data_IF_907091122021
#
_entry.id   IF_907091122021
#
_cell.length_a   1.000
_cell.length_b   1.000
_cell.length_c   1.000
_cell.angle_alpha   90.00
_cell.angle_beta   90.00
_cell.angle_gamma   90.00
#
_symmetry.space_group_name_H-M   'P 1'
#
loop_
_entity.id
_entity.type
_entity.pdbx_description
1 polymer ?
#
# COMPACT_ATOMS: atom_id res chain seq x y z
N UNK A 1 32.03 46.01 -45.94
CA UNK A 1 31.25 45.05 -45.82
C UNK A 1 31.42 43.84 -44.93
N UNK A 2 31.39 43.48 -43.28
CA UNK A 2 31.88 42.67 -42.68
C UNK A 2 31.19 41.30 -43.19
N UNK A 3 31.61 40.10 -43.58
CA UNK A 3 30.32 39.00 -44.31
C UNK A 3 30.04 38.23 -42.95
N UNK A 4 29.62 38.32 -42.79
CA UNK A 4 28.78 37.94 -41.09
C UNK A 4 28.74 35.76 -41.76
N UNK A 5 29.67 35.10 -41.41
CA UNK A 5 29.88 33.52 -41.59
C UNK A 5 28.33 32.93 -40.41
N UNK A 6 27.90 32.51 -41.40
CA UNK A 6 26.65 31.76 -40.44
C UNK A 6 26.90 30.26 -39.78
N UNK A 7 27.66 29.96 -39.29
CA UNK A 7 28.21 28.25 -38.81
C UNK A 7 26.92 27.76 -38.83
N UNK A 8 26.43 26.62 -39.44
CA UNK A 8 25.07 26.22 -39.44
C UNK A 8 25.49 25.25 -38.54
N UNK A 9 25.08 23.97 -37.64
CA UNK A 9 25.12 23.35 -37.07
C UNK A 9 25.30 21.69 -38.17
N UNK A 10 26.76 21.22 -36.82
CA UNK A 10 26.77 20.22 -37.92
C UNK A 10 26.28 18.65 -37.84
N UNK A 11 25.94 18.28 -38.87
CA UNK A 11 25.15 16.65 -38.73
C UNK A 11 25.77 16.15 -37.31
N UNK A 12 27.34 15.89 -36.80
CA UNK A 12 27.20 15.17 -35.98
C UNK A 12 27.19 15.90 -34.57
N UNK A 13 26.25 17.43 -34.33
CA UNK A 13 26.11 18.06 -33.53
C UNK A 13 24.95 17.62 -32.75
N UNK A 14 23.90 17.30 -34.09
CA UNK A 14 22.57 17.15 -33.95
C UNK A 14 22.26 15.81 -33.64
N UNK A 15 23.65 14.55 -34.05
CA UNK A 15 23.20 13.39 -33.72
C UNK A 15 23.75 12.97 -32.39
N UNK A 16 24.67 13.52 -31.91
CA UNK A 16 25.00 14.21 -30.18
C UNK A 16 24.02 14.05 -29.18
N UNK A 17 23.37 15.56 -29.56
CA UNK A 17 21.98 16.18 -29.24
C UNK A 17 20.76 14.98 -28.74
N UNK A 18 20.54 14.06 -30.44
CA UNK A 18 19.11 13.37 -30.16
C UNK A 18 20.11 11.95 -29.21
N UNK A 19 21.11 11.73 -29.09
CA UNK A 19 21.74 10.70 -28.58
C UNK A 19 22.07 10.92 -26.96
N UNK A 20 21.42 11.92 -26.76
CA UNK A 20 21.41 12.37 -25.23
C UNK A 20 20.35 12.50 -24.99
N UNK A 21 19.57 12.81 -25.85
CA UNK A 21 17.85 12.88 -25.30
C UNK A 21 17.29 11.17 -25.43
N UNK A 22 18.14 10.99 -26.53
CA UNK A 22 17.61 9.13 -25.90
C UNK A 22 18.30 8.51 -24.83
N UNK A 23 19.44 8.27 -24.26
CA UNK A 23 19.78 8.20 -23.30
C UNK A 23 18.96 9.06 -21.90
N UNK A 24 18.82 10.03 -21.76
CA UNK A 24 18.40 10.72 -20.65
C UNK A 24 16.89 10.18 -20.83
N UNK A 25 15.82 10.13 -21.91
CA UNK A 25 14.83 9.69 -21.82
C UNK A 25 14.15 8.28 -21.44
N UNK A 26 15.39 7.49 -21.67
CA UNK A 26 15.73 5.88 -21.32
C UNK A 26 15.88 5.95 -19.34
N UNK A 27 16.66 7.37 -19.24
CA UNK A 27 16.76 6.88 -17.20
C UNK A 27 15.48 7.04 -16.97
N UNK A 28 14.76 8.42 -17.24
CA UNK A 28 13.58 9.02 -17.04
C UNK A 28 12.42 8.12 -16.75
N UNK A 29 11.97 7.55 -18.35
CA UNK A 29 11.04 6.38 -18.24
C UNK A 29 11.65 5.28 -16.87
N UNK A 30 12.57 4.64 -16.84
CA UNK A 30 12.49 3.45 -15.37
C UNK A 30 12.67 4.15 -13.97
N UNK A 31 12.78 5.54 -14.31
CA UNK A 31 13.02 6.19 -12.73
C UNK A 31 11.62 6.32 -12.28
N UNK A 32 10.22 6.87 -12.99
CA UNK A 32 8.96 6.75 -13.13
C UNK A 32 8.07 5.46 -12.63
N UNK A 33 9.00 4.75 -13.15
CA UNK A 33 7.98 3.33 -12.39
C UNK A 33 8.26 2.78 -11.40
N UNK A 34 9.33 2.98 -10.99
CA UNK A 34 9.88 2.40 -9.21
C UNK A 34 8.91 3.56 -8.29
N UNK A 35 9.23 5.25 -8.74
CA UNK A 35 8.56 6.10 -8.20
C UNK A 35 7.20 5.59 -7.76
N UNK A 36 6.31 5.17 -8.95
CA UNK A 36 5.13 5.17 -9.00
C UNK A 36 4.39 3.84 -8.12
N UNK A 37 5.20 2.51 -8.05
CA UNK A 37 5.31 1.45 -7.44
C UNK A 37 5.19 2.39 -5.54
N UNK A 38 6.42 2.65 -5.09
CA UNK A 38 6.38 3.24 -4.40
C UNK A 38 5.38 3.89 -3.56
N UNK A 39 4.90 4.98 -4.30
CA UNK A 39 3.73 6.02 -3.89
C UNK A 39 2.42 4.99 -3.76
N UNK A 40 1.87 3.81 -4.60
CA UNK A 40 0.93 3.28 -4.61
C UNK A 40 0.90 2.38 -3.34
N UNK A 41 2.22 1.43 -2.93
CA UNK A 41 2.12 0.99 -1.54
C UNK A 41 1.73 1.62 -0.52
N UNK A 42 2.45 2.90 -0.43
CA UNK A 42 2.13 3.88 0.75
C UNK A 42 1.16 3.97 0.52
N UNK A 43 0.29 4.77 -0.05
CA UNK A 43 -1.30 5.12 -0.53
C UNK A 43 -2.13 3.86 0.14
N UNK A 44 -1.94 2.54 -0.50
CA UNK A 44 -2.23 1.40 0.34
C UNK A 44 -2.39 1.03 2.03
N UNK A 45 -1.17 1.27 2.19
CA UNK A 45 -0.84 1.16 3.57
C UNK A 45 -1.34 1.96 4.64
N UNK A 46 -2.02 3.18 4.10
CA UNK A 46 -2.40 4.29 4.93
C UNK A 46 -4.28 4.05 4.51
N UNK A 47 -4.83 4.13 3.24
CA UNK A 47 -6.25 3.20 3.43
C UNK A 47 -6.47 2.12 4.17
N UNK A 48 -5.35 0.84 4.78
CA UNK A 48 -5.47 -0.11 5.22
C UNK A 48 -5.54 0.24 6.85
N UNK A 49 -4.39 1.09 7.15
CA UNK A 49 -4.61 1.83 8.24
C UNK A 49 -6.10 2.37 8.88
N UNK A 50 -6.33 3.40 7.65
CA UNK A 50 -7.76 3.82 8.24
C UNK A 50 -9.35 2.86 8.32
N UNK A 51 -8.60 1.69 7.38
CA UNK A 51 -10.06 1.03 7.00
C UNK A 51 -9.94 -0.18 8.43
N UNK A 52 -8.77 -0.22 9.16
CA UNK A 52 -8.73 -1.02 10.48
C UNK A 52 -9.11 0.00 12.17
N UNK A 53 -8.72 0.78 11.20
CA UNK A 53 -9.67 1.80 12.36
C UNK A 53 -11.26 2.30 12.32
N UNK A 54 -11.56 2.13 11.09
CA UNK A 54 -13.02 2.27 10.86
C UNK A 54 -13.67 0.94 11.23
N UNK A 55 -12.76 -0.31 11.18
CA UNK A 55 -13.31 -1.72 11.78
C UNK A 55 -13.02 -1.34 13.36
N UNK A 56 -12.53 -1.17 14.03
CA UNK A 56 -12.92 -0.84 15.48
C UNK A 56 -13.85 0.43 15.60
N UNK A 57 -14.27 1.39 15.13
CA UNK A 57 -15.38 2.04 15.52
C UNK A 57 -16.39 1.00 14.99
N UNK A 58 -16.60 0.43 13.80
CA UNK A 58 -18.10 0.06 13.52
C UNK A 58 -18.22 -1.31 14.72
N UNK A 59 -16.90 -1.59 15.08
CA UNK A 59 -17.03 -2.87 16.75
C UNK A 59 -17.96 -2.23 17.50
N UNK A 60 -17.89 -0.84 17.84
CA UNK A 60 -17.78 -0.20 19.50
C UNK A 60 -19.35 0.29 19.31
N UNK A 61 -19.79 0.87 17.68
CA UNK A 61 -20.72 1.33 17.31
C UNK A 61 -22.14 0.08 17.06
N UNK A 62 -22.01 -1.22 16.92
CA UNK A 62 -22.88 -2.40 16.77
C UNK A 62 -22.60 -3.41 18.02
N UNK A 63 -21.77 -2.65 18.82
CA UNK A 63 -21.48 -3.65 19.92
C UNK A 63 -21.06 -5.18 19.64
N UNK A 64 -20.62 -5.47 18.67
CA UNK A 64 -20.00 -6.61 18.27
C UNK A 64 -18.78 -6.62 18.02
N UNK A 65 -18.57 -8.01 18.15
CA UNK A 65 -16.81 -8.51 18.11
C UNK A 65 -16.58 -8.54 16.46
N UNK A 66 -15.84 -7.80 15.43
CA UNK A 66 -15.24 -8.29 14.04
C UNK A 66 -14.33 -8.58 14.74
N UNK A 67 -14.22 -9.58 12.98
CA UNK A 67 -12.72 -10.25 12.88
C UNK A 67 -12.62 -9.42 11.46
N UNK A 68 -11.03 -9.15 11.07
CA UNK A 68 -10.65 -8.30 10.03
C UNK A 68 -9.38 -9.55 9.36
N UNK A 69 -9.78 -10.41 8.13
CA UNK A 69 -8.87 -11.40 7.83
C UNK A 69 -8.00 -10.75 6.89
N UNK A 70 -6.86 -10.72 6.97
CA UNK A 70 -5.37 -10.24 5.98
C UNK A 70 -4.85 -11.14 5.38
N UNK A 71 -4.85 -11.54 4.18
CA UNK A 71 -4.54 -12.62 3.44
C UNK A 71 -3.36 -11.73 2.04
N UNK A 72 -2.67 -12.78 1.37
CA UNK A 72 -1.66 -12.15 0.28
C UNK A 72 -2.52 -11.44 -0.72
N UNK A 73 -3.56 -11.30 -0.95
CA UNK A 73 -4.40 -10.74 -1.91
C UNK A 73 -5.55 -9.89 -1.67
N UNK A 74 -5.97 -9.81 -0.49
CA UNK A 74 -7.02 -9.08 0.20
C UNK A 74 -6.70 -9.04 1.56
N UNK A 75 -8.28 -8.67 2.15
CA UNK A 75 -8.63 -8.38 3.24
C UNK A 75 -10.52 -7.95 3.21
N UNK A 76 -10.83 -8.53 4.34
CA UNK A 76 -12.25 -8.71 4.53
C UNK A 76 -12.46 -9.14 5.81
N UNK A 77 -13.78 -8.11 6.05
CA UNK A 77 -14.14 -8.53 7.53
C UNK A 77 -15.19 -9.11 7.73
N UNK A 78 -15.38 -9.97 8.95
CA UNK A 78 -16.47 -10.77 9.57
C UNK A 78 -16.76 -10.55 10.87
N UNK A 79 -18.51 -10.97 11.24
CA UNK A 79 -19.00 -10.80 12.13
C UNK A 79 -18.75 -11.41 13.16
N UNK A 80 -18.98 -12.05 14.37
CA UNK A 80 -19.23 -12.78 15.22
C UNK A 80 -20.69 -13.16 15.44
N UNK A 81 -21.43 -14.31 14.92
CA UNK A 81 -22.80 -14.86 15.21
C UNK A 81 -23.01 -15.72 16.24
N UNK A 82 -24.51 -15.52 17.07
CA UNK A 82 -24.29 -17.05 17.45
C UNK A 82 -24.61 -18.37 16.83
N UNK A 83 -24.78 -19.24 16.52
CA UNK A 83 -24.16 -20.03 17.85
C UNK A 83 -22.19 -20.19 18.09
N UNK A 84 -21.94 -18.94 17.70
CA UNK A 84 -20.20 -19.45 17.16
C UNK A 84 -19.78 -19.24 16.21
N UNK A 85 -20.36 -18.93 14.64
CA UNK A 85 -20.16 -18.78 13.34
C UNK A 85 -19.61 -17.36 13.32
N UNK A 86 -18.43 -17.51 12.09
CA UNK A 86 -18.05 -15.84 11.65
C UNK A 86 -18.73 -16.14 10.51
N UNK A 87 -19.71 -15.11 9.72
CA UNK A 87 -20.30 -14.85 8.74
C UNK A 87 -19.62 -13.19 8.39
N UNK A 88 -19.48 -13.47 6.89
CA UNK A 88 -18.72 -12.11 5.76
C UNK A 88 -20.08 -11.08 6.68
N UNK A 89 -19.68 -9.74 6.59
CA UNK A 89 -20.19 -8.45 6.38
C UNK A 89 -20.56 -8.20 5.22
N UNK A 90 -20.88 -9.04 4.49
CA UNK A 90 -21.75 -8.54 2.74
C UNK A 90 -22.49 -7.67 2.60
N UNK A 91 -23.13 -7.56 3.84
CA UNK A 91 -24.48 -6.52 3.33
C UNK A 91 -24.52 -5.34 3.67
N UNK A 92 -23.39 -4.86 4.39
CA UNK A 92 -22.48 -3.29 4.19
C UNK A 92 -21.37 -3.11 2.94
N UNK A 93 -21.65 -2.28 2.12
CA UNK A 93 -20.73 -2.16 1.11
C UNK A 93 -19.12 -1.87 1.13
N UNK A 94 -18.53 -1.46 2.58
CA UNK A 94 -17.59 -1.14 2.93
C UNK A 94 -16.79 -2.33 3.26
N UNK A 95 -17.69 -3.45 4.05
CA UNK A 95 -16.53 -4.68 4.05
C UNK A 95 -16.67 -5.76 3.85
N UNK A 96 -17.19 -5.79 2.28
CA UNK A 96 -16.84 -6.52 1.14
C UNK A 96 -15.34 -6.72 0.92
N UNK A 97 -15.00 -8.01 0.26
CA UNK A 97 -13.82 -8.23 0.31
C UNK A 97 -12.75 -7.24 -0.80
N UNK A 98 -11.56 -6.67 -0.19
CA UNK A 98 -11.23 -5.63 -0.79
C UNK A 98 -9.87 -6.52 -1.07
N UNK A 99 -9.76 -6.05 -2.61
CA UNK A 99 -7.99 -6.59 -3.19
C UNK A 99 -6.92 -5.27 -2.83
N UNK A 100 -5.51 -6.08 -2.67
CA UNK A 100 -4.87 -5.40 -2.70
C UNK A 100 -4.25 -4.70 -4.20
N UNK A 101 -3.76 -3.92 -4.18
CA UNK A 101 -3.23 -3.81 -5.83
C UNK A 101 -2.30 -4.29 -6.29
N UNK A 102 -2.11 -4.46 -7.62
CA UNK A 102 -0.58 -5.37 -7.80
C UNK A 102 0.89 -5.06 -7.29
N UNK A 103 1.45 -6.42 -6.97
CA UNK A 103 2.81 -6.32 -6.67
C UNK A 103 2.78 -5.75 -5.34
N UNK A 104 2.14 -5.60 -4.74
CA UNK A 104 1.99 -5.36 -2.82
C UNK A 104 2.44 -6.75 -2.58
N UNK A 105 3.22 -6.79 -1.35
CA UNK A 105 3.60 -8.15 -0.78
C UNK A 105 3.03 -7.52 0.74
N UNK A 106 2.20 -8.48 1.09
CA UNK A 106 1.70 -8.23 2.80
C UNK A 106 2.02 -9.19 3.35
N UNK A 107 2.73 -9.24 4.55
CA UNK A 107 3.26 -10.12 5.72
C UNK A 107 4.31 -11.19 5.06
N UNK A 108 5.46 -11.21 4.66
CA UNK A 108 6.24 -11.85 4.31
C UNK A 108 6.47 -13.48 4.35
N UNK A 109 5.49 -14.17 5.17
CA UNK A 109 5.58 -15.30 5.72
C UNK A 109 4.01 -16.00 5.07
N UNK A 110 3.37 -15.62 4.15
CA UNK A 110 1.97 -16.24 3.79
C UNK A 110 1.15 -16.32 4.50
N UNK A 111 0.99 -16.38 5.76
CA UNK A 111 -0.12 -16.63 6.63
C UNK A 111 -1.03 -15.76 6.99
N UNK A 112 -2.23 -16.08 6.88
CA UNK A 112 -3.17 -15.37 6.82
C UNK A 112 -2.72 -14.37 8.20
N UNK A 113 -3.11 -13.16 8.28
CA UNK A 113 -3.61 -12.21 9.50
C UNK A 113 -4.68 -11.89 9.70
N UNK A 114 -4.89 -12.33 11.52
CA UNK A 114 -6.43 -12.42 11.78
C UNK A 114 -6.58 -11.54 12.99
N UNK A 115 -7.21 -10.01 12.68
CA UNK A 115 -7.11 -9.19 13.97
C UNK A 115 -8.64 -8.87 14.12
N UNK A 116 -8.71 -9.63 15.02
CA UNK A 116 -10.04 -9.71 16.37
C UNK A 116 -10.28 -7.97 16.93
N UNK A 117 -11.12 -7.55 16.78
CA UNK A 117 -11.32 -6.22 17.24
C UNK A 117 -12.97 -6.38 18.04
N UNK A 118 -13.28 -6.02 19.50
CA UNK A 118 -14.33 -6.24 20.38
C UNK A 118 -15.06 -4.93 20.83
N UNK A 119 -16.06 -5.03 20.92
CA UNK A 119 -17.38 -3.99 21.42
C UNK A 119 -16.51 -3.07 22.04
N UNK A 120 -15.76 -3.81 22.85
CA UNK A 120 -14.96 -2.46 23.61
C UNK A 120 -13.53 -1.55 22.86
N UNK A 121 -13.42 -1.66 22.06
CA UNK A 121 -12.68 -1.13 20.76
C UNK A 121 -11.27 -1.79 20.72
N UNK A 122 -10.75 -2.55 21.72
CA UNK A 122 -9.43 -3.61 22.18
C UNK A 122 -9.80 -4.55 21.21
N UNK A 123 -8.26 -4.91 20.60
CA UNK A 123 -8.32 -5.17 19.60
C UNK A 123 -6.75 -6.13 19.85
N UNK A 124 -6.54 -7.14 18.47
CA UNK A 124 -5.21 -8.35 18.52
C UNK A 124 -4.39 -7.04 18.62
N UNK A 125 -3.26 -7.73 19.24
CA UNK A 125 -2.35 -7.09 18.88
C UNK A 125 -1.22 -7.39 17.56
N UNK A 126 -0.79 -6.67 16.22
CA UNK A 126 -0.42 -7.50 15.31
C UNK A 126 0.75 -6.93 14.54
N UNK A 127 1.55 -6.95 14.13
CA UNK A 127 2.54 -6.05 13.09
C UNK A 127 2.59 -6.42 11.81
N UNK A 128 2.29 -5.65 11.01
CA UNK A 128 1.67 -5.92 9.00
C UNK A 128 2.76 -5.24 8.41
N UNK A 129 4.21 -5.78 7.76
CA UNK A 129 4.32 -5.32 6.68
C UNK A 129 4.03 -5.30 5.52
N UNK A 130 4.50 -4.16 4.89
CA UNK A 130 3.86 -4.21 3.46
C UNK A 130 4.96 -3.56 2.67
N UNK A 131 5.06 -4.08 1.77
CA UNK A 131 6.40 -3.81 0.16
C UNK A 131 5.90 -4.33 -0.99
N UNK A 132 7.26 -4.13 -1.62
CA UNK A 132 6.93 -4.60 -3.05
C UNK A 132 8.55 -6.00 -3.18
N UNK A 133 8.41 -6.37 -4.54
CA UNK A 133 9.42 -7.77 -4.38
C UNK A 133 11.02 -6.95 -4.27
N UNK A 134 10.69 -5.78 -4.51
CA UNK A 134 12.55 -5.31 -4.63
C UNK A 134 12.62 -4.98 -3.00
N UNK A 135 11.78 -4.39 -2.49
CA UNK A 135 11.77 -3.67 -1.40
C UNK A 135 10.61 -4.32 0.24
N UNK A 136 10.56 -5.48 0.78
CA UNK A 136 9.65 -6.46 1.07
C UNK A 136 9.51 -5.62 2.20
N UNK A 137 9.96 -4.77 2.68
CA UNK A 137 9.80 -4.06 3.75
C UNK A 137 9.87 -2.08 4.01
N UNK A 138 8.50 -2.10 3.16
CA UNK A 138 8.56 -0.29 2.88
C UNK A 138 7.92 0.27 4.03
N UNK A 139 6.84 -0.44 4.64
CA UNK A 139 5.71 0.16 5.93
C UNK A 139 5.65 -0.60 6.63
N UNK A 140 5.62 -0.07 7.69
CA UNK A 140 4.94 -1.47 8.88
C UNK A 140 3.87 -0.62 9.73
N UNK A 141 2.54 -1.60 9.74
CA UNK A 141 1.52 -0.72 10.64
C UNK A 141 1.34 -1.84 11.69
N UNK A 142 1.35 -0.79 13.02
CA UNK A 142 1.16 -1.68 14.11
C UNK A 142 0.13 -1.18 14.96
N UNK A 143 -0.29 -2.63 15.01
CA UNK A 143 -1.86 -2.35 16.26
C UNK A 143 -1.35 -2.93 17.31
N UNK A 144 -1.98 -2.00 18.55
CA UNK A 144 -1.68 -2.16 20.12
C UNK A 144 -3.11 -2.69 20.44
N UNK A 145 -2.82 -3.64 21.90
CA UNK A 145 -3.63 -3.98 22.03
C UNK A 145 -4.85 -3.38 22.57
N UNK A 146 -4.95 -1.88 22.93
CA UNK A 146 -5.35 -0.70 23.12
C UNK A 146 -6.26 -0.29 22.27
N UNK A 147 -6.24 -0.63 20.84
CA UNK A 147 -7.10 -0.50 19.47
C UNK A 147 -6.15 0.42 19.07
N UNK A 148 -5.02 0.90 19.29
CA UNK A 148 -4.15 1.97 18.80
C UNK A 148 -3.43 1.50 17.80
N UNK A 149 -3.45 2.32 16.52
CA UNK A 149 -3.12 1.81 14.75
C UNK A 149 -2.05 2.71 14.73
N UNK A 150 -1.25 2.63 14.59
CA UNK A 150 0.42 3.36 14.20
C UNK A 150 1.01 2.76 12.81
N UNK A 151 1.08 3.71 11.84
CA UNK A 151 1.97 3.63 10.22
C UNK A 151 2.95 3.95 10.85
N UNK A 152 4.23 3.53 10.44
CA UNK A 152 5.74 3.76 10.20
C UNK A 152 6.19 3.23 9.17
N UNK A 153 7.19 4.37 8.85
CA UNK A 153 7.96 3.98 7.60
C UNK A 153 9.10 3.30 7.96
N UNK A 154 9.47 2.57 6.61
CA UNK A 154 10.62 1.87 7.04
C UNK A 154 12.38 3.08 6.73
N UNK A 155 12.97 3.02 7.76
CA UNK A 155 14.04 3.88 7.90
C UNK A 155 14.61 3.88 6.98
N UNK A 156 14.85 5.09 6.44
CA UNK A 156 15.58 4.77 4.79
C UNK A 156 17.10 4.50 5.15
N UNK A 157 17.60 3.59 4.52
CA UNK A 157 19.34 4.02 5.43
C UNK A 157 20.19 5.23 4.41
#
# INVERSE_FOLDING_TARGET
>A
MTRVTSRGFSLIEILVVLFIIGITLGFALLSFGDFGEKRRIIVAAEQLTQYIKLVQQYAILETSTLRLQIKADGYQVFRFQPPKTWSPIASTPLFRLQHFPKGLLVNGRGKPLVIQVDASGDMTAFTLTLGSSQQPTMVTIVGKRNGAVTLQHAKSP
#
